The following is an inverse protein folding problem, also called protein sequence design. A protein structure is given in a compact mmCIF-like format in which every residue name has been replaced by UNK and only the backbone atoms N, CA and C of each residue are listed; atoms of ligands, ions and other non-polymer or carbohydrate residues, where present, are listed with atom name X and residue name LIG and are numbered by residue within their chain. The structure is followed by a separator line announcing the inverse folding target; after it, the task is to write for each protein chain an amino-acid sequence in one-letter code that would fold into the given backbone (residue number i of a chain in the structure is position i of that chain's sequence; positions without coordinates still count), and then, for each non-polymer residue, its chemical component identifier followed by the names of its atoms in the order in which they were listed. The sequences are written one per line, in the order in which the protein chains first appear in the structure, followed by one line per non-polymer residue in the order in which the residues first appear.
data_IF_489959982885
#
_entry.id   IF_489959982885
#
_cell.length_a   1.000
_cell.length_b   1.000
_cell.length_c   1.000
_cell.angle_alpha   90.00
_cell.angle_beta   90.00
_cell.angle_gamma   90.00
#
_symmetry.space_group_name_H-M   'P 1'
#
loop_
_entity.id
_entity.type
_entity.pdbx_description
1 polymer ?
#
# COMPACT_ATOMS: atom_id res chain seq x y z
N UNK A 1 0.37 -17.58 -5.05
CA UNK A 1 0.34 -16.45 -5.18
C UNK A 1 0.45 -15.53 -3.99
N UNK A 2 1.46 -14.41 -4.11
CA UNK A 2 1.82 -13.45 -3.17
C UNK A 2 0.32 -12.54 -3.00
N UNK A 3 0.30 -12.36 -1.33
CA UNK A 3 -1.50 -11.40 -1.41
C UNK A 3 -0.76 -10.19 -1.06
N UNK A 4 0.73 -10.15 -0.76
CA UNK A 4 1.53 -8.45 -1.28
C UNK A 4 2.46 -8.77 -2.26
N UNK A 5 2.39 -7.92 -3.16
CA UNK A 5 3.60 -7.77 -4.02
C UNK A 5 4.35 -6.61 -3.64
N UNK A 6 5.48 -7.22 -3.66
CA UNK A 6 7.06 -6.03 -2.97
C UNK A 6 7.19 -5.60 -4.48
N UNK A 7 7.17 -4.12 -4.25
CA UNK A 7 6.82 -3.48 -5.18
C UNK A 7 8.29 -2.35 -5.67
N UNK A 8 8.99 -2.25 -4.45
CA UNK A 8 10.20 -1.23 -4.42
C UNK A 8 11.11 -1.66 -5.10
N UNK A 9 11.72 -2.74 -5.36
CA UNK A 9 12.91 -3.65 -5.76
C UNK A 9 12.84 -3.53 -7.42
N UNK A 10 12.00 -3.53 -7.92
CA UNK A 10 11.89 -3.54 -9.64
C UNK A 10 11.67 -2.67 -10.49
N UNK A 11 10.75 -2.36 -11.55
CA UNK A 11 10.93 -1.56 -12.62
C UNK A 11 9.55 -0.42 -11.97
N UNK A 12 9.73 0.56 -12.43
CA UNK A 12 8.81 2.14 -12.55
C UNK A 12 7.72 1.57 -13.22
N UNK A 13 7.69 0.89 -14.12
CA UNK A 13 6.69 0.38 -15.63
C UNK A 13 6.07 -0.50 -14.64
N UNK A 14 6.71 -1.81 -13.63
CA UNK A 14 5.89 -2.74 -13.07
C UNK A 14 4.78 -1.86 -12.04
N UNK A 15 5.49 -0.72 -11.17
CA UNK A 15 5.38 0.13 -10.12
C UNK A 15 3.79 0.20 -10.92
N UNK A 16 3.96 1.10 -12.12
CA UNK A 16 2.49 2.01 -12.87
C UNK A 16 1.59 1.19 -13.48
N UNK A 17 2.05 -0.25 -13.60
CA UNK A 17 1.00 -1.44 -13.80
C UNK A 17 0.27 -1.95 -12.97
N UNK A 18 0.91 -2.30 -11.87
CA UNK A 18 0.14 -2.32 -10.42
C UNK A 18 -0.89 -1.63 -10.03
N UNK A 19 -0.81 -0.44 -9.85
CA UNK A 19 -1.25 0.93 -9.37
C UNK A 19 -2.55 1.27 -10.94
N UNK A 20 -2.01 0.98 -11.59
CA UNK A 20 -2.77 1.09 -13.19
C UNK A 20 -4.49 0.03 -12.99
N UNK A 21 -4.49 -0.47 -12.14
CA UNK A 21 -5.33 -1.86 -12.03
C UNK A 21 -6.64 -1.05 -12.00
N UNK A 22 -7.64 -1.54 -12.34
CA UNK A 22 -9.38 -1.59 -11.73
C UNK A 22 -8.71 -1.57 -10.49
N UNK A 23 -10.53 -1.06 -9.97
CA UNK A 23 -10.92 -1.28 -8.45
C UNK A 23 -10.14 -0.60 -7.30
N UNK A 24 -9.93 -1.13 -6.50
CA UNK A 24 -9.12 -1.16 -5.20
C UNK A 24 -7.68 -1.49 -5.23
N UNK A 25 -6.67 -0.67 -4.95
CA UNK A 25 -4.97 -0.98 -4.86
C UNK A 25 -4.75 -0.22 -3.43
N UNK A 26 -4.15 -0.56 -2.48
CA UNK A 26 -3.40 -0.12 -1.24
C UNK A 26 -2.08 -0.62 -1.16
N UNK A 27 -1.45 0.38 -1.47
CA UNK A 27 0.30 0.55 -0.93
C UNK A 27 0.76 0.79 0.10
N UNK A 28 1.68 0.18 0.70
CA UNK A 28 1.74 0.39 2.49
C UNK A 28 3.42 0.74 1.92
N UNK A 29 4.04 1.96 2.10
CA UNK A 29 5.40 2.62 2.65
C UNK A 29 5.76 2.43 3.62
N UNK A 30 6.95 1.57 3.61
CA UNK A 30 7.88 0.93 4.93
C UNK A 30 9.52 0.75 5.33
N UNK A 31 9.83 0.84 5.70
CA UNK A 31 11.38 0.42 6.21
C UNK A 31 11.26 -0.85 7.11
N UNK A 32 12.32 -1.40 7.42
CA UNK A 32 12.66 -2.71 7.77
C UNK A 32 12.70 -1.87 9.39
N UNK A 33 13.83 -1.09 9.39
CA UNK A 33 13.93 -0.51 10.84
C UNK A 33 12.58 0.24 11.91
N UNK A 34 11.62 0.28 10.80
CA UNK A 34 10.31 1.29 11.62
C UNK A 34 9.47 0.30 12.15
N UNK A 35 9.53 0.47 13.08
CA UNK A 35 9.03 -0.54 14.51
C UNK A 35 7.08 -0.63 14.30
N UNK A 36 6.69 1.02 13.83
CA UNK A 36 5.55 1.13 13.59
C UNK A 36 4.92 0.13 12.71
N UNK A 37 5.80 0.18 11.25
CA UNK A 37 6.22 -0.58 9.97
C UNK A 37 5.45 -1.78 10.45
N UNK A 38 6.39 -2.46 11.23
CA UNK A 38 6.17 -4.29 11.51
C UNK A 38 5.29 -4.35 12.35
N UNK A 39 4.76 -3.31 12.97
CA UNK A 39 3.36 -3.92 13.59
C UNK A 39 1.94 -3.46 12.91
N UNK A 40 2.31 -2.80 11.41
CA UNK A 40 1.25 -3.11 10.41
C UNK A 40 1.28 -4.01 9.42
N UNK A 41 2.37 -4.21 9.86
CA UNK A 41 2.35 -5.31 8.67
C UNK A 41 1.91 -7.04 8.52
N UNK A 42 1.36 -7.19 10.31
CA UNK A 42 0.33 -8.47 10.54
C UNK A 42 -1.11 -7.72 9.79
N UNK A 43 -1.51 -6.74 9.94
CA UNK A 43 -2.44 -6.45 9.29
C UNK A 43 -3.31 -5.98 8.23
N UNK A 44 -1.99 -5.56 7.16
CA UNK A 44 -1.96 -5.58 5.87
C UNK A 44 -2.04 -7.06 5.54
N UNK A 45 -1.08 -7.86 6.07
CA UNK A 45 -1.38 -9.30 5.36
C UNK A 45 -2.79 -9.61 5.97
N UNK A 46 -3.60 -9.75 6.90
CA UNK A 46 -4.72 -10.25 6.91
C UNK A 46 -5.78 -9.61 6.29
N UNK A 47 -5.52 -8.27 5.63
CA UNK A 47 -6.48 -7.90 5.07
C UNK A 47 -6.25 -7.88 3.83
N UNK A 48 -5.13 -8.36 3.48
CA UNK A 48 -4.47 -8.66 1.52
C UNK A 48 -5.37 -10.23 1.58
N UNK A 49 -5.29 -10.99 2.63
CA UNK A 49 -5.93 -12.35 2.45
C UNK A 49 -7.37 -12.37 2.78
N UNK A 50 -8.16 -11.16 3.73
CA UNK A 50 -9.41 -11.30 2.97
C UNK A 50 -10.20 -10.91 2.29
N UNK A 51 -9.06 -9.98 1.78
CA UNK A 51 -9.96 -9.24 0.48
C UNK A 51 -9.11 -9.80 -1.34
N UNK A 52 -8.40 -10.90 -1.02
CA UNK A 52 -8.02 -11.46 -2.17
C UNK A 52 -8.65 -11.88 -3.57
N UNK A 53 -8.23 -11.11 -4.53
CA UNK A 53 -9.18 -11.33 -5.48
C UNK A 53 -10.30 -9.78 -6.00
N UNK A 54 -9.81 -9.11 -4.75
CA UNK A 54 -11.23 -8.03 -4.46
C UNK A 54 -10.37 -6.38 -4.52
N UNK A 55 -9.46 -6.49 -3.64
CA UNK A 55 -8.60 -5.88 -3.79
C UNK A 55 -6.77 -6.33 -3.85
N UNK A 56 -6.00 -5.22 -4.64
CA UNK A 56 -4.37 -5.77 -4.87
C UNK A 56 -4.16 -4.80 -3.99
N UNK A 57 -2.94 -5.52 -2.98
CA UNK A 57 -2.06 -5.02 -2.09
C UNK A 57 -0.45 -4.71 -2.77
N UNK A 58 0.18 -4.03 -2.16
CA UNK A 58 1.37 -4.19 -2.45
C UNK A 58 2.27 -3.46 -1.70
N UNK A 59 3.18 -3.40 -1.16
CA UNK A 59 4.23 -2.28 -0.67
C UNK A 59 5.80 -2.04 -1.26
N UNK A 60 6.10 -1.06 -0.63
CA UNK A 60 7.30 -0.04 -1.65
C UNK A 60 8.30 -0.38 -0.07
N UNK A 61 9.21 -0.71 -0.27
CA UNK A 61 10.58 -0.04 0.80
C UNK A 61 11.46 0.88 0.57
N UNK A 62 11.41 1.87 1.40
CA UNK A 62 11.77 3.10 0.94
C UNK A 62 13.33 3.66 0.89
N UNK A 63 14.02 2.11 1.39
CA UNK A 63 15.09 2.26 1.32
C UNK A 63 15.48 1.57 0.15
N UNK A 64 14.84 0.92 -0.52
CA UNK A 64 15.50 0.51 -2.37
C UNK A 64 15.40 1.82 -3.03
N UNK A 65 16.16 1.65 -3.97
CA UNK A 65 16.25 3.05 -5.23
C UNK A 65 15.06 3.17 -5.53
N UNK A 66 14.10 2.69 -6.25
CA UNK A 66 12.97 3.01 -6.79
C UNK A 66 12.07 2.92 -5.30
N UNK A 67 12.01 2.45 -4.31
CA UNK A 67 11.30 3.50 -3.03
C UNK A 67 11.44 4.74 -2.47
N UNK A 68 12.72 4.76 -2.79
CA UNK A 68 13.20 6.30 -2.52
C UNK A 68 12.50 7.01 -3.39
N UNK A 69 12.58 6.86 -4.66
CA UNK A 69 12.11 8.07 -6.02
C UNK A 69 10.41 7.86 -5.52
N UNK A 70 9.79 6.77 -5.56
CA UNK A 70 8.43 6.91 -5.16
C UNK A 70 7.96 7.91 -3.89
N UNK A 71 8.70 7.51 -2.77
CA UNK A 71 8.42 8.27 -1.69
C UNK A 71 9.11 9.78 -1.59
N UNK A 72 9.77 10.36 -2.76
CA UNK A 72 9.66 11.79 -2.88
C UNK A 72 8.54 11.89 -3.84
N UNK A 73 8.44 10.97 -4.58
CA UNK A 73 7.56 11.57 -5.58
C UNK A 73 5.47 11.71 -5.19
N UNK A 74 5.19 11.02 -3.87
CA UNK A 74 4.11 11.15 -3.35
C UNK A 74 4.36 11.91 -2.07
N UNK A 75 5.53 12.78 -1.97
CA UNK A 75 6.03 13.26 -0.38
C UNK A 75 5.71 12.62 0.31
N UNK A 76 6.66 11.06 0.63
CA UNK A 76 6.08 10.54 1.73
C UNK A 76 7.34 11.45 2.85
N UNK A 77 6.89 11.15 4.04
CA UNK A 77 7.49 12.40 5.03
C UNK A 77 7.65 11.20 6.80
N UNK A 78 6.51 10.50 6.58
CA UNK A 78 6.61 9.58 7.79
C UNK A 78 6.46 8.59 7.26
N UNK A 79 6.98 7.34 7.85
CA UNK A 79 6.15 5.75 7.18
C UNK A 79 5.88 5.33 8.89
N UNK A 80 4.82 4.38 8.57
CA UNK A 80 4.16 4.01 7.46
C UNK A 80 3.11 4.87 6.53
N UNK A 81 3.13 4.81 5.07
CA UNK A 81 2.32 5.69 5.05
C UNK A 81 1.34 4.67 3.57
N UNK A 82 0.35 4.57 4.20
CA UNK A 82 -0.57 3.89 3.22
C UNK A 82 -1.50 5.30 2.10
N UNK A 83 -1.44 4.55 1.01
CA UNK A 83 -1.72 5.11 0.13
C UNK A 83 -2.62 4.07 -0.96
N UNK A 84 -3.95 4.54 -1.14
CA UNK A 84 -5.18 3.98 -2.05
C UNK A 84 -5.62 4.41 -2.88
N UNK A 85 -5.39 3.94 -4.01
CA UNK A 85 -5.99 4.24 -5.75
C UNK A 85 -7.09 3.33 -5.73
N UNK A 86 -8.36 3.86 -6.46
CA UNK A 86 -9.55 3.65 -6.76
C UNK A 86 -9.86 3.96 -8.05
N UNK A 87 -9.34 2.92 -9.48
CA UNK A 87 -10.15 2.68 -10.70
C UNK A 87 -8.13 4.35 -11.42
N UNK A 88 -7.47 3.86 -10.67
CA UNK A 88 -5.89 4.75 -10.62
C UNK A 88 -6.35 6.13 -10.63
N UNK A 89 -7.16 6.07 -9.54
CA UNK A 89 -6.95 7.82 -8.87
C UNK A 89 -6.65 7.45 -7.33
N UNK A 90 -5.94 8.23 -6.89
CA UNK A 90 -5.04 8.44 -5.51
C UNK A 90 -6.32 8.87 -4.93
N UNK A 91 -7.10 8.25 -3.36
CA UNK A 91 -8.14 8.68 -3.09
C UNK A 91 -8.05 9.05 -1.70
N UNK A 92 -7.29 7.85 -1.28
CA UNK A 92 -6.90 8.12 0.41
C UNK A 92 -5.47 8.16 0.53
N UNK A 93 -4.82 9.06 1.62
CA UNK A 93 -3.57 8.51 2.39
C UNK A 93 -3.34 8.92 3.73
N UNK A 94 -3.05 7.84 3.91
CA UNK A 94 -2.77 7.28 5.47
C UNK A 94 -1.56 7.26 6.19
N UNK A 95 -1.03 8.26 6.83
CA UNK A 95 0.02 8.28 7.88
C UNK A 95 0.39 7.69 9.59
N UNK A 96 1.04 6.58 9.56
CA UNK A 96 1.40 5.77 10.55
C UNK A 96 0.51 5.10 11.21
N UNK A 97 0.72 4.23 12.35
CA UNK A 97 0.28 2.91 12.46
C UNK A 97 -1.61 3.19 13.06
N UNK A 98 -2.22 2.41 11.91
CA UNK A 98 -3.46 2.25 11.98
C UNK A 98 -4.55 0.62 12.56
N UNK A 99 -5.56 0.99 12.83
CA UNK A 99 -5.86 -0.40 13.41
C UNK A 99 -6.47 -1.22 12.07
N UNK A 100 -6.97 -2.74 12.13
CA UNK A 100 -7.11 -3.27 11.07
C UNK A 100 -8.65 -2.82 10.74
N UNK A 101 -9.63 -2.87 11.44
CA UNK A 101 -11.00 -1.95 11.47
C UNK A 101 -10.94 -0.45 10.89
N UNK A 102 -10.26 0.03 11.54
CA UNK A 102 -10.06 1.73 10.33
C UNK A 102 -9.46 1.27 8.85
N UNK A 103 -9.03 0.28 8.80
CA UNK A 103 -7.98 0.35 7.25
C UNK A 103 -8.71 -0.56 6.49
N UNK A 104 -10.10 -1.44 7.20
CA UNK A 104 -11.35 -2.05 6.17
C UNK A 104 -12.15 -1.23 6.27
N UNK A 105 -12.62 0.10 7.10
CA UNK A 105 -13.39 0.56 6.59
C UNK A 105 -13.25 1.91 5.54
N UNK A 106 -11.94 2.30 5.38
CA UNK A 106 -11.15 2.84 4.55
C UNK A 106 -11.24 2.19 2.58
N UNK A 107 -11.24 0.90 2.54
CA UNK A 107 -11.01 -0.24 2.05
C UNK A 107 -12.44 -0.26 1.87
N UNK A 108 -13.74 -0.68 2.28
CA UNK A 108 -14.85 -0.69 1.92
C UNK A 108 -15.60 0.61 1.71
N UNK A 109 -15.23 1.23 1.81
CA UNK A 109 -15.43 3.03 1.55
C UNK A 109 -15.47 2.83 0.10
N UNK A 110 -14.44 2.12 -0.67
CA UNK A 110 -14.04 2.65 -1.76
C UNK A 110 -14.35 1.26 -3.28
N UNK A 111 -14.75 -0.09 -2.14
CA UNK A 111 -15.35 -0.76 -2.58
C UNK A 111 -16.80 -0.99 -3.16
N UNK A 112 -17.50 0.13 -1.89
CA UNK A 112 -18.96 -0.22 -2.21
C UNK A 112 -19.29 0.54 -3.23
N UNK A 113 -18.66 1.93 -3.80
CA UNK A 113 -18.52 2.67 -4.89
C UNK A 113 -18.98 2.24 -6.39
#
# INVERSE_FOLDING_TARGET
MEPIRELGEESLEEYRRFIGRDGVVVIDFWAEWCMPCRLLAPIIEDLASEYSGRVSFGKVNVDKPLGRILAVTYSITAIPTIIVFKDRVLVERIEGLLSKDRLRRVIEKHLGG
#
